data_IF_553301567241
#
_entry.id   IF_553301567241
#
_cell.length_a   1.000
_cell.length_b   1.000
_cell.length_c   1.000
_cell.angle_alpha   90.00
_cell.angle_beta   90.00
_cell.angle_gamma   90.00
#
_symmetry.space_group_name_H-M   'P 1'
#
loop_
_entity.id
_entity.type
_entity.pdbx_description
1 polymer ?
#
# COMPACT_ATOMS: atom_id res chain seq x y z
N UNK A 1 -4.23 -4.01 8.92
CA UNK A 1 -4.80 -5.04 8.26
C UNK A 1 -4.21 -6.14 7.35
N UNK A 2 -5.02 -6.92 7.64
CA UNK A 2 -4.14 -8.41 6.09
C UNK A 2 -5.17 -8.41 5.01
N UNK A 3 -4.22 -8.81 3.99
CA UNK A 3 -4.40 -8.88 2.64
C UNK A 3 -5.10 -9.61 2.63
N UNK A 4 -5.01 -10.93 2.61
CA UNK A 4 -6.23 -11.99 2.04
C UNK A 4 -5.75 -12.56 0.29
N UNK A 5 -6.92 -13.58 0.64
CA UNK A 5 -6.59 -14.32 -0.96
C UNK A 5 -7.45 -14.04 -1.70
N UNK A 6 -8.93 -13.36 -1.62
CA UNK A 6 -10.12 -13.01 -2.34
C UNK A 6 -9.47 -11.85 -3.41
N UNK A 7 -8.13 -10.86 -3.69
CA UNK A 7 -8.12 -9.96 -4.85
C UNK A 7 -8.51 -8.93 -4.15
N UNK A 8 -9.21 -8.81 -3.30
CA UNK A 8 -9.62 -7.38 -2.74
C UNK A 8 -8.43 -6.78 -1.69
N UNK A 9 -8.42 -5.44 -2.52
CA UNK A 9 -7.44 -4.54 -1.57
C UNK A 9 -8.09 -4.09 -0.50
N UNK A 10 -7.19 -4.28 0.66
CA UNK A 10 -7.87 -3.79 2.17
C UNK A 10 -6.62 -2.79 2.28
N UNK A 11 -7.59 -1.78 2.97
CA UNK A 11 -6.36 -0.54 3.59
C UNK A 11 -5.26 -0.15 2.75
N UNK A 12 -5.55 -0.20 1.34
CA UNK A 12 -4.96 0.20 0.67
C UNK A 12 -3.57 -0.64 0.31
N UNK A 13 -3.70 -2.20 0.89
CA UNK A 13 -2.72 -2.82 0.49
C UNK A 13 -2.50 -3.21 -0.92
N UNK A 14 -1.42 -3.59 -1.13
CA UNK A 14 -1.19 -4.22 -2.61
C UNK A 14 -1.78 -5.56 -3.16
N UNK A 15 -2.51 -6.14 -4.25
CA UNK A 15 -2.87 -6.82 -4.69
C UNK A 15 -2.11 -8.40 -5.08
N UNK A 16 -0.84 -7.54 -5.10
CA UNK A 16 0.38 -8.79 -5.81
C UNK A 16 1.06 -9.05 -4.93
N UNK A 17 0.82 -9.12 -3.46
CA UNK A 17 1.60 -9.98 -2.72
C UNK A 17 0.94 -11.09 -2.07
N UNK A 18 1.78 -11.77 -0.76
CA UNK A 18 0.86 -12.90 -0.49
C UNK A 18 0.01 -12.52 0.05
N UNK A 19 -0.95 -13.89 0.52
CA UNK A 19 -2.30 -13.58 1.63
C UNK A 19 -2.11 -13.37 3.10
N UNK A 20 -0.76 -13.51 3.59
CA UNK A 20 -0.15 -12.47 4.74
C UNK A 20 0.40 -12.35 5.03
N UNK A 21 0.70 -11.07 3.89
CA UNK A 21 0.81 -9.35 4.15
C UNK A 21 -0.02 -8.68 5.17
N UNK A 22 0.83 -7.94 5.79
CA UNK A 22 -0.03 -6.80 6.31
C UNK A 22 0.16 -5.42 6.68
N UNK A 23 -0.55 -4.69 6.72
CA UNK A 23 -0.28 -2.59 6.89
C UNK A 23 -0.96 -2.02 6.80
N UNK A 24 -0.90 -1.13 6.44
CA UNK A 24 -2.07 0.17 6.40
C UNK A 24 -1.63 1.25 5.58
N UNK A 25 -2.27 1.81 4.83
CA UNK A 25 -2.45 3.15 4.08
C UNK A 25 -2.95 4.65 5.00
N UNK A 26 -1.77 5.27 5.09
CA UNK A 26 -1.58 6.52 5.88
C UNK A 26 -2.36 7.88 5.26
N UNK A 27 -2.26 8.25 6.12
CA UNK A 27 -2.74 10.13 5.47
C UNK A 27 -1.84 10.61 4.58
N UNK A 28 -2.11 11.18 3.31
CA UNK A 28 -1.71 11.83 1.96
C UNK A 28 -1.75 10.77 1.53
N UNK A 29 -1.98 9.51 1.20
CA UNK A 29 -1.89 8.70 0.40
C UNK A 29 -0.39 7.89 0.77
N UNK A 30 0.24 7.85 2.26
CA UNK A 30 1.40 6.85 2.37
C UNK A 30 1.08 5.67 2.68
N UNK A 31 2.00 4.95 2.69
CA UNK A 31 1.51 2.96 2.24
C UNK A 31 2.39 2.82 3.75
N UNK A 32 2.31 1.63 4.07
CA UNK A 32 3.32 0.57 5.03
C UNK A 32 3.28 -0.56 5.20
N UNK A 33 3.86 -1.85 5.13
CA UNK A 33 3.48 -2.94 4.61
C UNK A 33 4.34 -3.53 4.79
N UNK A 34 4.19 -5.12 5.48
CA UNK A 34 4.99 -6.15 5.16
C UNK A 34 4.13 -7.68 4.94
N UNK A 35 5.49 -8.08 3.91
CA UNK A 35 4.58 -9.70 4.03
C UNK A 35 6.05 -10.78 4.56
N UNK A 36 5.17 -11.13 5.03
CA UNK A 36 6.31 -12.37 6.36
C UNK A 36 6.65 -13.84 5.45
N UNK A 37 5.92 -14.17 4.34
CA UNK A 37 6.65 -14.92 3.36
C UNK A 37 7.49 -14.65 2.48
N UNK A 38 7.83 -13.60 1.60
CA UNK A 38 9.05 -13.11 1.04
C UNK A 38 10.19 -12.57 1.87
N UNK A 39 9.74 -12.24 3.31
CA UNK A 39 10.58 -10.93 3.51
C UNK A 39 10.37 -9.56 3.40
N UNK A 40 9.73 -9.28 2.72
CA UNK A 40 9.60 -8.05 2.29
C UNK A 40 9.06 -7.09 3.38
N UNK A 41 9.53 -5.71 3.78
CA UNK A 41 8.91 -5.00 4.43
C UNK A 41 9.16 -3.76 3.64
N UNK A 42 8.19 -2.67 3.34
CA UNK A 42 8.01 -1.58 2.38
C UNK A 42 7.32 -0.56 3.08
N UNK A 43 8.11 1.18 2.95
CA UNK A 43 7.15 2.14 3.18
C UNK A 43 7.77 3.21 2.24
N UNK A 44 6.59 3.59 2.09
CA UNK A 44 6.31 5.31 1.00
C UNK A 44 5.82 6.17 1.49
N UNK A 45 6.60 7.32 1.89
CA UNK A 45 6.48 8.55 3.10
C UNK A 45 6.50 9.80 2.12
N UNK A 46 6.05 10.24 1.86
CA UNK A 46 6.00 12.15 1.06
C UNK A 46 5.55 13.07 2.24
N UNK A 47 6.53 13.94 2.40
CA UNK A 47 5.98 15.08 3.24
C UNK A 47 4.81 15.79 2.81
N UNK A 48 4.30 16.65 4.08
CA UNK A 48 3.19 17.71 3.69
C UNK A 48 1.58 16.73 3.78
N UNK A 49 0.74 17.49 4.34
CA UNK A 49 -0.58 17.20 4.22
C UNK A 49 -1.65 18.12 3.14
N UNK A 50 -2.41 17.26 2.43
CA UNK A 50 -3.33 18.30 1.91
C UNK A 50 -3.92 19.30 2.47
N UNK A 51 -4.31 20.79 2.40
CA UNK A 51 -4.80 21.76 3.02
C UNK A 51 -6.60 20.85 2.42
N UNK A 52 -6.76 20.03 1.69
CA UNK A 52 -8.44 19.46 1.04
C UNK A 52 -8.58 18.43 1.78
N UNK A 53 -7.29 18.13 2.56
CA UNK A 53 -7.61 17.03 3.75
C UNK A 53 -6.96 15.95 3.03
N UNK A 54 -7.99 14.59 3.51
CA UNK A 54 -7.14 13.06 2.78
C UNK A 54 -6.90 13.50 0.96
N UNK A 55 -6.07 13.56 0.86
CA UNK A 55 -5.16 13.31 -0.62
C UNK A 55 -6.43 12.18 -1.33
N UNK A 56 -7.26 12.34 -2.10
CA UNK A 56 -8.11 11.78 -3.00
C UNK A 56 -8.38 11.97 -4.61
N UNK A 57 -7.56 12.73 -4.76
CA UNK A 57 -7.22 12.46 -6.61
C UNK A 57 -6.74 11.62 -6.88
N UNK A 58 -7.48 11.33 -8.14
CA UNK A 58 -6.89 9.72 -9.06
C UNK A 58 -5.30 9.43 -8.78
N UNK A 59 -4.70 10.86 -8.63
CA UNK A 59 -3.35 10.96 -8.91
C UNK A 59 -2.67 10.56 -7.62
N UNK A 60 -3.21 10.74 -6.39
CA UNK A 60 -3.10 10.01 -5.28
C UNK A 60 -3.73 8.73 -4.94
N UNK A 61 -4.75 8.38 -5.58
CA UNK A 61 -4.81 6.89 -5.36
C UNK A 61 -3.66 6.13 -5.97
N UNK A 62 -3.65 6.55 -7.17
CA UNK A 62 -3.22 5.63 -8.17
C UNK A 62 -1.46 5.60 -8.00
N UNK A 63 -1.37 6.80 -7.03
CA UNK A 63 0.31 6.56 -6.48
C UNK A 63 0.05 5.56 -5.35
N UNK A 64 -0.70 5.59 -4.56
CA UNK A 64 -0.71 4.29 -3.75
C UNK A 64 -0.78 2.83 -3.94
N UNK A 65 -1.32 2.90 -4.68
CA UNK A 65 -1.89 1.44 -5.21
C UNK A 65 -0.83 1.35 -6.34
N UNK A 66 -0.32 1.77 -7.30
CA UNK A 66 0.89 1.36 -8.42
C UNK A 66 1.63 1.31 -7.58
N UNK A 67 2.43 1.87 -6.26
CA UNK A 67 3.58 1.87 -5.61
C UNK A 67 3.71 0.47 -5.21
N UNK A 68 2.74 0.33 -4.20
CA UNK A 68 2.50 -0.88 -3.82
C UNK A 68 2.75 -2.17 -4.19
N UNK A 69 1.88 -2.40 -5.16
CA UNK A 69 1.96 -3.72 -6.25
C UNK A 69 3.68 -3.60 -6.82
N UNK A 70 3.95 -2.33 -7.66
CA UNK A 70 5.36 -2.73 -8.35
C UNK A 70 6.38 -2.68 -7.41
N UNK A 71 6.39 -2.12 -5.54
CA UNK A 71 7.47 -2.91 -4.53
C UNK A 71 7.14 -4.29 -4.12
N UNK A 72 6.04 -4.55 -4.64
CA UNK A 72 5.24 -6.21 -3.88
C UNK A 72 5.96 -7.11 -5.04
N UNK A 73 5.89 -6.47 -6.33
CA UNK A 73 6.48 -7.39 -7.69
C UNK A 73 7.81 -7.88 -7.42
N UNK A 74 8.55 -6.77 -7.36
CA UNK A 74 10.00 -6.90 -6.85
C UNK A 74 10.90 -7.92 -5.92
N UNK A 75 9.86 -8.87 -5.19
CA UNK A 75 10.04 -9.63 -4.60
C UNK A 75 9.11 -11.06 -4.64
N UNK A 76 8.12 -10.86 -5.26
CA UNK A 76 7.11 -11.45 -6.08
C UNK A 76 7.14 -12.64 -7.06
#
# INVERSE_FOLDING_TARGET
MVAGDDGTSRAFLPTATGPRTFGHGGAACQLGFADPVTGLSFAFLTNGYPTSGYERSRQGLNRIINIANLAADCFG
#
